data_IF_417713160907
#
_entry.id   IF_417713160907
#
_cell.length_a   1.000
_cell.length_b   1.000
_cell.length_c   1.000
_cell.angle_alpha   90.00
_cell.angle_beta   90.00
_cell.angle_gamma   90.00
#
_symmetry.space_group_name_H-M   'P 1'
#
loop_
_entity.id
_entity.type
_entity.pdbx_description
1 polymer ?
#
# COMPACT_ATOMS: atom_id res chain seq x y z
N UNK A 1 9.07 40.94 -27.38
CA UNK A 1 9.45 39.72 -28.30
C UNK A 1 8.39 39.39 -29.07
N UNK A 2 8.86 38.85 -30.84
CA UNK A 2 8.06 38.79 -31.87
C UNK A 2 7.04 37.56 -31.52
N UNK A 3 5.79 37.37 -31.72
CA UNK A 3 5.30 36.00 -32.03
C UNK A 3 5.63 35.72 -33.44
N UNK A 4 6.21 34.90 -34.23
CA UNK A 4 6.67 34.71 -35.49
C UNK A 4 5.91 33.45 -35.60
N UNK A 5 5.63 32.81 -36.63
CA UNK A 5 4.61 31.58 -37.62
C UNK A 5 5.80 31.73 -38.79
N UNK A 6 6.50 30.57 -38.63
CA UNK A 6 7.63 30.51 -39.63
C UNK A 6 7.59 28.69 -39.83
N UNK A 7 7.90 28.19 -41.49
CA UNK A 7 8.08 27.08 -41.90
C UNK A 7 9.83 26.73 -41.63
N UNK A 8 9.77 25.75 -40.99
CA UNK A 8 11.47 25.34 -40.52
C UNK A 8 12.25 24.94 -42.35
N UNK A 9 13.21 26.04 -41.80
CA UNK A 9 14.18 25.67 -42.90
C UNK A 9 14.61 24.30 -43.50
N UNK A 10 14.95 23.89 -42.52
CA UNK A 10 15.81 22.32 -42.74
C UNK A 10 14.41 21.10 -43.48
N UNK A 11 14.52 21.92 -44.25
CA UNK A 11 13.27 20.78 -45.29
C UNK A 11 11.61 21.38 -45.36
N UNK A 12 11.35 22.24 -44.95
CA UNK A 12 10.07 23.06 -45.16
C UNK A 12 8.51 22.19 -45.16
N UNK A 13 8.82 21.00 -43.89
CA UNK A 13 8.11 20.40 -43.54
C UNK A 13 7.29 20.58 -42.26
N UNK A 14 7.50 21.42 -41.85
CA UNK A 14 7.69 21.91 -40.10
C UNK A 14 6.81 23.44 -40.36
N UNK A 15 5.99 23.20 -39.81
CA UNK A 15 5.43 24.43 -38.82
C UNK A 15 5.90 24.84 -37.48
N UNK A 16 6.01 25.93 -37.62
CA UNK A 16 6.53 26.35 -36.13
C UNK A 16 6.37 27.63 -35.72
N UNK A 17 5.15 27.30 -34.44
CA UNK A 17 4.65 28.61 -33.79
C UNK A 17 5.53 28.52 -32.09
N UNK A 18 6.67 30.08 -32.23
CA UNK A 18 7.64 30.24 -31.40
C UNK A 18 6.53 31.18 -30.22
N UNK A 19 6.61 30.95 -28.95
CA UNK A 19 6.02 31.73 -27.95
C UNK A 19 6.09 30.89 -26.76
N UNK A 20 6.01 32.05 -25.91
CA UNK A 20 5.90 31.26 -24.54
C UNK A 20 4.86 30.62 -23.85
N UNK A 21 3.39 31.06 -24.57
CA UNK A 21 1.90 30.92 -24.13
C UNK A 21 1.65 30.59 -26.00
N UNK A 22 1.33 29.21 -25.93
CA UNK A 22 0.10 28.88 -27.73
C UNK A 22 -1.14 28.87 -26.48
N UNK A 23 -2.44 29.77 -27.12
CA UNK A 23 -3.72 29.90 -26.57
C UNK A 23 -4.43 29.70 -27.87
N UNK A 24 -5.33 28.54 -27.74
CA UNK A 24 -6.10 28.26 -28.41
C UNK A 24 -7.50 28.86 -28.15
N UNK A 25 -8.37 29.34 -28.77
CA UNK A 25 -10.06 29.80 -28.06
C UNK A 25 -10.80 28.41 -28.95
N UNK A 26 -10.03 27.39 -29.53
CA UNK A 26 -10.82 26.54 -30.09
C UNK A 26 -11.31 25.57 -29.43
N UNK A 27 -12.16 24.94 -29.49
CA UNK A 27 -13.02 23.66 -28.44
C UNK A 27 -12.12 22.12 -29.12
N UNK A 28 -11.75 22.34 -29.87
CA UNK A 28 -10.98 20.89 -30.62
C UNK A 28 -9.84 21.40 -31.32
N UNK A 29 -8.78 20.69 -31.41
CA UNK A 29 -7.66 20.21 -31.92
C UNK A 29 -7.74 19.17 -32.66
N UNK A 30 -7.75 19.17 -34.16
CA UNK A 30 -7.71 17.74 -34.77
C UNK A 30 -6.29 17.64 -35.34
N UNK A 31 -5.68 16.46 -34.92
CA UNK A 31 -4.59 15.27 -36.38
C UNK A 31 -4.89 14.58 -36.77
N UNK A 32 -5.25 15.20 -38.50
CA UNK A 32 -5.19 14.11 -39.49
C UNK A 32 -4.72 14.16 -40.34
N UNK A 33 -4.11 13.11 -40.71
CA UNK A 33 -3.28 12.30 -41.69
C UNK A 33 -3.92 11.41 -42.71
N UNK A 34 -4.81 11.55 -43.73
CA UNK A 34 -5.76 10.42 -44.43
C UNK A 34 -5.08 9.17 -44.83
N UNK A 35 -3.69 9.34 -44.96
CA UNK A 35 -2.86 7.93 -45.54
C UNK A 35 -2.58 7.46 -44.15
N UNK A 36 -2.81 7.67 -43.16
CA UNK A 36 -1.93 7.24 -41.34
C UNK A 36 -3.63 6.39 -40.93
N UNK A 37 -5.03 6.99 -41.44
CA UNK A 37 -6.04 6.25 -40.99
C UNK A 37 -6.30 4.94 -40.84
N UNK A 38 -6.45 4.24 -39.57
CA UNK A 38 -6.69 2.61 -39.74
C UNK A 38 -8.34 2.72 -39.35
N UNK A 39 -8.79 2.09 -40.18
CA UNK A 39 -9.98 1.42 -39.78
C UNK A 39 -10.97 2.79 -39.43
N UNK A 40 -12.38 2.53 -38.86
CA UNK A 40 -13.25 3.54 -38.34
C UNK A 40 -13.90 4.28 -39.05
N UNK A 41 -15.30 5.10 -38.92
CA UNK A 41 -16.40 5.40 -39.57
C UNK A 41 -16.39 6.83 -38.84
N UNK A 42 -15.27 7.49 -38.35
CA UNK A 42 -15.78 8.80 -37.84
C UNK A 42 -15.02 9.93 -38.63
N UNK A 43 -15.56 10.86 -39.07
CA UNK A 43 -14.93 12.16 -40.54
C UNK A 43 -13.81 12.69 -39.67
N UNK A 44 -14.28 13.04 -38.38
CA UNK A 44 -13.21 13.52 -37.23
C UNK A 44 -12.15 12.91 -36.77
N UNK A 45 -11.01 13.90 -36.11
CA UNK A 45 -10.00 13.09 -35.86
C UNK A 45 -9.36 14.18 -34.28
N UNK A 46 -10.24 14.34 -33.34
CA UNK A 46 -10.03 15.35 -32.75
C UNK A 46 -9.13 14.79 -31.60
N UNK A 47 -7.76 15.32 -31.20
CA UNK A 47 -6.95 15.13 -30.37
C UNK A 47 -6.91 15.11 -29.07
N UNK A 48 -7.57 16.57 -29.32
CA UNK A 48 -7.48 17.20 -27.84
C UNK A 48 -8.53 17.76 -28.16
N UNK A 49 -10.15 17.71 -27.04
CA UNK A 49 -10.94 18.42 -26.90
C UNK A 49 -11.09 18.87 -25.76
N UNK A 50 -11.62 20.30 -25.28
CA UNK A 50 -11.93 20.83 -24.01
C UNK A 50 -13.36 20.37 -23.57
N UNK A 51 -13.57 19.23 -22.92
CA UNK A 51 -15.18 18.46 -22.83
C UNK A 51 -16.12 19.65 -22.66
N UNK A 52 -17.62 18.81 -22.41
CA UNK A 52 -18.55 19.54 -21.50
C UNK A 52 -18.30 19.90 -20.36
N UNK A 53 -17.73 18.38 -19.21
CA UNK A 53 -17.69 18.61 -18.24
C UNK A 53 -16.31 19.36 -17.63
N UNK A 54 -15.63 20.52 -18.28
CA UNK A 54 -14.83 21.27 -17.82
C UNK A 54 -13.06 20.30 -18.06
N UNK A 55 -13.23 19.36 -18.84
CA UNK A 55 -12.44 18.43 -19.09
C UNK A 55 -11.48 18.16 -19.65
N UNK A 56 -10.37 17.90 -20.44
CA UNK A 56 -9.17 17.72 -21.21
C UNK A 56 -9.48 16.14 -21.38
N UNK A 57 -9.50 16.34 -22.76
CA UNK A 57 -10.28 14.70 -23.24
C UNK A 57 -8.81 14.55 -24.58
N UNK A 58 -8.29 13.75 -24.32
CA UNK A 58 -7.46 12.86 -25.30
C UNK A 58 -8.04 12.03 -26.24
N UNK A 59 -8.19 11.98 -27.00
CA UNK A 59 -8.54 10.53 -28.34
C UNK A 59 -10.32 10.56 -28.11
N UNK A 60 -10.84 12.04 -28.66
CA UNK A 60 -12.64 11.99 -27.78
C UNK A 60 -13.25 11.44 -28.82
N UNK A 61 -14.60 10.98 -28.02
CA UNK A 61 -15.41 9.93 -28.94
C UNK A 61 -14.56 8.47 -29.73
N UNK A 62 -13.34 8.06 -29.34
CA UNK A 62 -12.47 7.27 -30.22
C UNK A 62 -12.25 7.39 -31.35
N UNK A 63 -11.95 8.34 -31.99
CA UNK A 63 -11.86 9.00 -32.83
C UNK A 63 -10.27 8.54 -33.65
N UNK A 64 -9.92 8.15 -32.65
CA UNK A 64 -8.33 7.01 -33.30
C UNK A 64 -9.07 5.66 -32.62
N UNK A 65 -8.93 4.76 -33.96
CA UNK A 65 -9.64 3.61 -33.36
C UNK A 65 -8.33 2.80 -32.62
N UNK A 66 -7.46 3.41 -32.84
CA UNK A 66 -6.15 2.20 -32.53
C UNK A 66 -5.75 3.11 -30.67
N UNK A 67 -6.50 3.94 -30.37
CA UNK A 67 -6.53 4.62 -28.70
C UNK A 67 -5.10 5.39 -29.00
N UNK A 68 -4.87 5.64 -27.80
CA UNK A 68 -3.78 6.94 -27.04
C UNK A 68 -2.36 5.68 -26.53
N UNK A 69 -1.33 5.76 -27.16
CA UNK A 69 -0.17 5.49 -26.60
C UNK A 69 0.67 6.38 -26.10
N UNK A 70 1.19 6.21 -25.03
CA UNK A 70 2.43 7.23 -24.35
C UNK A 70 3.40 6.09 -24.21
N UNK A 71 4.53 6.73 -24.72
CA UNK A 71 5.94 6.68 -24.33
C UNK A 71 6.53 6.95 -23.57
N UNK A 72 7.17 6.37 -23.09
CA UNK A 72 8.01 6.59 -21.65
C UNK A 72 7.00 6.47 -20.33
N UNK A 73 7.90 7.31 -18.93
CA UNK A 73 7.08 7.31 -18.10
C UNK A 73 5.44 7.97 -17.76
N UNK A 74 4.52 7.93 -17.52
CA UNK A 74 3.41 8.57 -16.86
C UNK A 74 3.14 8.65 -15.66
N UNK A 75 3.88 9.84 -14.81
CA UNK A 75 3.24 10.33 -13.51
C UNK A 75 1.96 11.24 -13.72
N UNK A 76 1.25 10.70 -12.69
CA UNK A 76 -0.24 11.04 -12.51
C UNK A 76 -0.18 11.83 -10.64
N UNK A 77 -0.26 13.00 -10.32
CA UNK A 77 0.01 13.44 -9.24
C UNK A 77 -1.38 13.38 -8.36
N UNK A 78 -2.46 13.34 -9.02
CA UNK A 78 -3.78 13.31 -8.32
C UNK A 78 -4.33 11.70 -8.29
N UNK A 79 -5.37 11.27 -8.08
CA UNK A 79 -6.04 9.72 -8.18
C UNK A 79 -6.51 9.59 -10.10
N UNK A 80 -6.10 8.46 -10.10
CA UNK A 80 -6.07 7.63 -11.40
C UNK A 80 -7.60 7.07 -10.91
N UNK A 81 -8.74 7.60 -12.33
CA UNK A 81 -9.81 6.58 -12.05
C UNK A 81 -9.80 5.70 -13.34
N UNK A 82 -10.70 4.33 -13.27
CA UNK A 82 -9.97 3.59 -14.57
C UNK A 82 -11.73 2.61 -14.82
N UNK A 83 -12.22 3.41 -15.36
CA UNK A 83 -13.86 2.64 -16.04
C UNK A 83 -13.53 1.29 -16.78
N UNK A 84 -12.41 1.18 -17.07
CA UNK A 84 -12.24 -0.10 -17.72
C UNK A 84 -11.05 -1.08 -16.83
N UNK A 85 -10.81 -2.22 -17.84
CA UNK A 85 -9.28 -3.03 -17.51
C UNK A 85 -8.19 -2.46 -17.49
N UNK A 86 -7.47 -2.97 -16.20
CA UNK A 86 -5.77 -1.94 -16.50
C UNK A 86 -5.52 -3.60 -16.75
N UNK A 87 -4.27 -3.83 -17.33
CA UNK A 87 -3.42 -4.86 -17.67
C UNK A 87 -2.10 -4.26 -17.36
N UNK A 88 -1.31 -4.72 -16.12
CA UNK A 88 0.16 -4.33 -16.27
C UNK A 88 0.80 -5.81 -16.43
N UNK A 89 1.84 -5.49 -17.83
CA UNK A 89 2.79 -6.77 -18.13
C UNK A 89 3.76 -7.22 -17.27
N UNK A 90 4.00 -6.62 -16.37
CA UNK A 90 5.26 -6.91 -15.28
C UNK A 90 4.73 -6.68 -13.52
N UNK A 91 4.84 -7.31 -12.59
CA UNK A 91 4.45 -7.52 -11.05
C UNK A 91 4.58 -6.45 -10.37
N UNK A 92 4.42 -5.37 -11.03
CA UNK A 92 4.30 -3.77 -9.66
C UNK A 92 2.59 -3.65 -10.02
N UNK A 93 1.58 -4.36 -10.28
CA UNK A 93 0.18 -3.97 -9.59
C UNK A 93 -0.19 -4.57 -8.12
N UNK A 94 0.43 -4.41 -6.91
CA UNK A 94 -0.43 -4.31 -6.39
C UNK A 94 -1.92 -4.05 -6.26
N UNK A 95 -2.78 -4.48 -6.81
CA UNK A 95 -4.62 -4.49 -6.81
C UNK A 95 -4.88 -4.27 -5.22
N UNK A 96 -5.55 -2.98 -4.92
CA UNK A 96 -6.13 -3.65 -3.45
C UNK A 96 -6.76 -4.49 -3.02
N UNK A 97 -7.44 -5.28 -4.09
CA UNK A 97 -8.46 -5.97 -3.60
C UNK A 97 -7.03 -7.44 -3.47
N UNK A 98 -5.88 -7.37 -4.01
CA UNK A 98 -4.66 -8.31 -3.52
C UNK A 98 -4.59 -8.38 -2.23
N UNK A 99 -4.18 -6.93 -1.74
CA UNK A 99 -3.92 -6.63 -0.30
C UNK A 99 -5.42 -6.92 0.49
N UNK A 100 -6.73 -6.61 0.16
CA UNK A 100 -7.66 -6.80 0.89
C UNK A 100 -8.25 -8.54 1.07
N UNK A 101 -7.28 -9.12 0.03
CA UNK A 101 -7.80 -10.92 0.04
C UNK A 101 -6.55 -11.15 1.06
N UNK A 102 -5.02 -10.68 1.07
CA UNK A 102 -4.66 -11.19 1.90
C UNK A 102 -4.89 -10.49 3.73
N UNK A 103 -5.08 -9.46 3.66
CA UNK A 103 -5.99 -9.03 5.30
C UNK A 103 -7.20 -10.22 5.75
N UNK A 104 -8.01 -10.65 4.74
CA UNK A 104 -8.80 -11.42 4.99
C UNK A 104 -8.41 -12.86 5.48
N UNK A 105 -7.22 -13.28 4.47
CA UNK A 105 -7.05 -14.36 4.89
C UNK A 105 -6.32 -14.56 6.42
N UNK A 106 -5.45 -13.06 6.90
CA UNK A 106 -4.76 -13.18 8.10
C UNK A 106 -5.86 -12.87 9.87
N UNK A 107 -7.19 -12.24 8.78
CA UNK A 107 -8.06 -12.52 9.87
C UNK A 107 -8.50 -13.94 10.21
N UNK A 108 -9.01 -14.57 8.59
CA UNK A 108 -9.51 -16.04 8.84
C UNK A 108 -8.47 -16.99 9.95
N UNK A 109 -7.14 -16.74 9.93
CA UNK A 109 -6.08 -17.59 10.86
C UNK A 109 -6.07 -17.30 11.73
N UNK A 110 -6.42 -16.04 12.02
CA UNK A 110 -6.07 -15.79 13.98
C UNK A 110 -7.72 -16.31 14.12
N UNK A 111 -8.76 -15.95 13.80
CA UNK A 111 -9.85 -16.79 13.90
C UNK A 111 -9.82 -18.14 14.24
N UNK A 112 -9.25 -19.20 13.71
CA UNK A 112 -9.65 -20.29 13.35
C UNK A 112 -8.15 -20.84 14.52
N UNK A 113 -7.11 -19.79 14.42
CA UNK A 113 -5.82 -20.32 15.77
C UNK A 113 -6.62 -20.12 17.22
N UNK A 114 -7.02 -19.38 17.43
CA UNK A 114 -7.85 -18.59 18.48
C UNK A 114 -8.96 -19.83 19.15
N UNK A 115 -9.92 -20.36 17.86
CA UNK A 115 -10.43 -21.80 18.22
C UNK A 115 -9.54 -22.64 18.13
N UNK A 116 -8.82 -23.31 17.65
CA UNK A 116 -7.83 -24.25 18.14
C UNK A 116 -7.69 -24.12 19.75
N UNK A 117 -6.84 -22.96 20.04
CA UNK A 117 -6.68 -22.75 21.01
C UNK A 117 -7.73 -23.28 22.20
N UNK A 118 -8.64 -22.33 22.67
CA UNK A 118 -9.59 -22.55 22.90
C UNK A 118 -9.94 -24.03 23.10
N UNK A 119 -10.24 -24.59 22.08
CA UNK A 119 -10.40 -26.44 22.15
C UNK A 119 -9.61 -27.00 22.66
N UNK A 120 -8.42 -27.03 22.77
CA UNK A 120 -7.24 -27.90 23.16
C UNK A 120 -6.95 -26.89 24.79
N UNK A 121 -7.50 -26.12 25.54
CA UNK A 121 -7.60 -25.41 26.46
C UNK A 121 -5.85 -24.52 27.12
N UNK A 122 -5.04 -24.16 25.52
CA UNK A 122 -4.09 -24.16 25.34
C UNK A 122 -3.77 -22.04 25.43
N UNK A 123 -2.70 -21.94 25.36
CA UNK A 123 -2.12 -20.23 25.36
C UNK A 123 -1.33 -19.88 24.89
N UNK A 124 -0.74 -18.78 24.28
CA UNK A 124 0.43 -18.04 23.72
C UNK A 124 1.25 -17.58 24.88
N UNK A 125 2.19 -17.49 25.41
CA UNK A 125 3.01 -17.01 26.23
C UNK A 125 3.53 -15.80 25.25
N UNK A 126 3.28 -14.51 25.86
CA UNK A 126 3.14 -13.29 25.51
C UNK A 126 4.54 -12.80 25.50
N UNK A 127 5.41 -12.00 25.06
CA UNK A 127 6.55 -11.22 25.56
C UNK A 127 6.93 -10.08 26.61
N UNK A 128 6.70 -10.26 27.78
CA UNK A 128 6.23 -9.32 28.79
C UNK A 128 7.85 -8.49 28.59
N UNK A 129 7.92 -7.69 28.87
CA UNK A 129 9.44 -7.01 28.69
C UNK A 129 9.84 -6.09 30.17
N UNK A 130 8.56 -7.05 31.22
CA UNK A 130 8.63 -5.96 32.70
C UNK A 130 8.10 -6.58 33.49
N UNK A 131 7.80 -6.84 35.16
CA UNK A 131 6.95 -7.90 35.76
C UNK A 131 5.98 -6.91 36.10
N UNK A 132 5.34 -5.58 35.54
CA UNK A 132 4.01 -4.85 35.65
C UNK A 132 3.27 -5.43 34.87
N UNK A 133 3.86 -5.68 33.25
CA UNK A 133 3.23 -6.29 32.06
C UNK A 133 3.10 -7.87 32.39
N UNK A 134 3.70 -8.42 33.19
CA UNK A 134 3.17 -9.98 33.48
C UNK A 134 1.74 -9.56 34.85
N UNK A 135 1.78 -8.97 35.72
CA UNK A 135 0.91 -8.67 36.49
C UNK A 135 -0.19 -7.90 36.32
N UNK A 136 -0.11 -6.80 35.03
CA UNK A 136 -1.53 -6.24 34.79
C UNK A 136 -1.63 -6.57 33.26
N UNK A 137 -0.68 -6.95 32.51
CA UNK A 137 -0.60 -6.61 30.97
C UNK A 137 -0.29 -5.94 30.63
N UNK A 138 -0.42 -4.85 29.30
CA UNK A 138 0.55 -3.61 28.63
C UNK A 138 -0.50 -2.31 29.01
N UNK A 139 -0.42 -1.05 29.17
CA UNK A 139 -0.73 -0.33 29.55
C UNK A 139 -2.67 0.17 29.02
N UNK A 140 -3.06 -0.47 27.48
CA UNK A 140 -3.61 -0.86 27.34
C UNK A 140 -4.58 -2.02 26.79
N UNK A 141 -4.26 -3.27 27.11
CA UNK A 141 -4.37 -4.71 27.50
C UNK A 141 -4.35 -4.75 26.08
N UNK A 142 -3.42 -4.41 24.87
CA UNK A 142 -4.08 -4.77 23.31
C UNK A 142 -3.21 -6.24 22.70
N UNK A 143 -2.23 -6.05 23.31
CA UNK A 143 -0.96 -6.73 22.98
C UNK A 143 -0.31 -7.83 24.28
N UNK A 144 -0.43 -7.69 25.37
CA UNK A 144 -0.27 -8.83 26.50
C UNK A 144 -1.18 -8.62 26.91
N UNK A 145 -1.52 -10.21 27.43
CA UNK A 145 -2.77 -10.06 28.52
C UNK A 145 -1.43 -10.69 29.99
N UNK A 146 -2.16 -10.17 30.88
CA UNK A 146 -1.37 -10.90 32.36
C UNK A 146 -1.25 -12.03 32.06
N UNK A 147 -0.35 -12.69 33.22
CA UNK A 147 -0.21 -14.10 33.13
C UNK A 147 -0.97 -14.73 34.03
N UNK A 148 -2.13 -14.23 34.95
CA UNK A 148 -3.09 -14.50 35.91
C UNK A 148 -5.08 -15.06 34.52
N UNK A 149 -4.59 -14.01 34.28
CA UNK A 149 -6.35 -14.40 33.06
C UNK A 149 -5.65 -14.98 31.95
N UNK A 150 -4.20 -15.57 31.38
CA UNK A 150 -4.02 -16.77 30.64
C UNK A 150 -4.10 -17.91 31.36
N UNK A 151 -3.94 -18.02 32.94
CA UNK A 151 -3.85 -19.09 33.53
C UNK A 151 -2.70 -20.02 33.96
N UNK A 152 -1.76 -18.79 33.58
CA UNK A 152 -0.16 -19.51 34.02
C UNK A 152 -0.07 -19.17 35.36
N UNK A 153 0.87 -19.76 36.08
CA UNK A 153 1.34 -19.99 37.27
C UNK A 153 3.12 -19.11 36.83
N UNK A 154 3.38 -17.74 37.51
CA UNK A 154 4.61 -17.31 37.23
C UNK A 154 6.01 -18.25 38.55
N UNK A 155 7.25 -18.42 37.90
CA UNK A 155 7.84 -18.25 38.37
C UNK A 155 9.48 -17.53 38.08
N UNK A 156 9.55 -16.75 39.47
CA UNK A 156 10.33 -15.66 39.27
C UNK A 156 11.74 -15.81 39.77
N UNK A 157 12.96 -15.73 38.84
CA UNK A 157 14.27 -16.10 38.87
C UNK A 157 15.27 -14.81 39.19
N UNK A 158 15.46 -14.06 40.30
CA UNK A 158 16.36 -13.54 40.24
C UNK A 158 17.44 -13.15 39.94
N UNK A 159 18.00 -12.54 38.79
CA UNK A 159 19.78 -12.04 38.46
C UNK A 159 19.97 -10.21 39.42
N UNK A 160 21.19 -10.54 39.69
CA UNK A 160 21.21 -9.54 40.72
C UNK A 160 22.03 -8.72 39.73
N UNK A 161 22.13 -7.25 39.34
CA UNK A 161 23.20 -6.57 38.96
C UNK A 161 23.74 -6.53 37.75
N UNK A 162 22.61 -6.81 36.67
CA UNK A 162 23.12 -6.90 35.25
C UNK A 162 23.20 -5.71 35.08
N UNK A 163 23.95 -5.22 33.99
CA UNK A 163 23.86 -3.69 34.18
C UNK A 163 23.56 -3.51 32.62
N UNK A 164 22.68 -4.88 32.15
CA UNK A 164 22.03 -5.02 30.17
C UNK A 164 20.76 -4.32 30.55
N UNK A 165 20.43 -4.69 31.39
CA UNK A 165 18.81 -4.68 32.07
C UNK A 165 18.37 -3.43 33.40
N UNK A 166 17.57 -2.84 32.71
CA UNK A 166 17.25 -2.07 33.87
C UNK A 166 16.25 -2.92 35.62
N UNK A 167 15.94 -2.39 36.50
CA UNK A 167 15.39 -2.47 37.53
C UNK A 167 13.88 -3.40 37.06
N UNK A 168 13.71 -4.48 37.65
CA UNK A 168 12.63 -5.40 37.13
C UNK A 168 12.14 -5.58 35.63
N UNK A 169 13.30 -5.70 34.54
CA UNK A 169 13.00 -5.95 33.51
C UNK A 169 13.36 -7.39 33.29
N UNK A 170 12.58 -7.93 32.06
CA UNK A 170 12.54 -8.98 31.96
C UNK A 170 13.87 -10.10 31.36
N UNK A 171 14.40 -10.35 31.53
CA UNK A 171 15.84 -10.93 31.05
C UNK A 171 16.03 -12.17 30.03
N UNK A 172 15.08 -12.98 30.54
CA UNK A 172 14.38 -14.41 30.02
C UNK A 172 13.31 -14.96 29.97
N UNK A 173 12.63 -15.80 29.50
CA UNK A 173 11.24 -16.59 29.66
C UNK A 173 11.33 -17.92 29.39
N UNK A 174 11.18 -18.68 29.84
CA UNK A 174 11.25 -20.33 29.15
C UNK A 174 9.85 -21.00 30.22
N UNK A 175 9.14 -21.52 28.88
CA UNK A 175 9.50 -21.26 27.35
C UNK A 175 9.35 -19.80 26.81
N UNK A 176 9.92 -19.99 25.58
CA UNK A 176 9.92 -18.53 25.15
C UNK A 176 8.79 -17.87 24.52
N UNK A 177 8.82 -16.38 24.61
CA UNK A 177 7.54 -16.14 24.24
C UNK A 177 7.15 -16.53 22.95
N UNK A 178 5.95 -16.70 22.55
CA UNK A 178 5.17 -17.00 21.04
C UNK A 178 4.79 -18.37 21.29
N UNK A 179 5.78 -19.16 22.15
CA UNK A 179 5.11 -21.14 22.35
C UNK A 179 3.90 -20.98 22.84
N UNK A 180 3.35 -22.09 22.48
CA UNK A 180 2.22 -22.31 22.26
C UNK A 180 2.14 -23.41 23.93
N UNK A 181 1.01 -23.48 24.94
CA UNK A 181 1.37 -24.11 26.09
C UNK A 181 -0.08 -24.08 26.65
N UNK A 182 -0.06 -25.28 27.33
CA UNK A 182 -1.57 -25.68 28.06
C UNK A 182 -1.59 -24.27 29.16
N UNK A 183 -2.94 -24.19 29.60
CA UNK A 183 -3.02 -23.45 31.15
C UNK A 183 -2.70 -24.47 31.87
N UNK A 184 -2.09 -23.62 33.18
CA UNK A 184 -1.94 -24.53 34.72
C UNK A 184 -0.62 -24.49 34.64
N UNK A 185 0.40 -24.53 33.68
CA UNK A 185 1.90 -24.51 33.46
C UNK A 185 2.54 -23.74 34.41
N UNK A 186 3.47 -23.65 34.89
CA UNK A 186 4.76 -22.65 35.51
C UNK A 186 5.75 -22.30 34.13
N UNK A 187 5.75 -21.02 33.94
CA UNK A 187 6.51 -20.46 32.87
C UNK A 187 7.70 -19.90 34.18
N UNK A 188 8.43 -19.95 33.93
CA UNK A 188 10.33 -19.32 34.44
C UNK A 188 10.35 -17.91 34.01
N UNK A 189 10.49 -16.82 34.70
CA UNK A 189 10.95 -16.09 34.29
C UNK A 189 11.38 -15.43 35.14
N UNK A 190 13.21 -14.71 34.66
CA UNK A 190 14.45 -14.94 34.77
C UNK A 190 14.38 -12.83 34.80
N UNK A 191 14.58 -12.37 35.93
CA UNK A 191 14.48 -10.98 36.62
C UNK A 191 16.00 -9.98 36.59
N UNK A 192 16.02 -8.97 35.69
CA UNK A 192 16.75 -8.22 36.74
C UNK A 192 16.68 -7.56 38.44
N UNK A 193 17.00 -7.59 39.25
CA UNK A 193 16.77 -6.69 40.37
C UNK A 193 17.87 -5.80 40.81
N UNK A 194 17.96 -4.55 40.78
CA UNK A 194 18.76 -3.26 41.08
C UNK A 194 17.69 -3.00 42.57
N UNK A 195 19.20 -3.03 43.22
CA UNK A 195 18.59 -2.70 45.49
C UNK A 195 19.14 -1.43 45.06
#
# INVERSE_FOLDING_TARGET
MSTDIKLDQQGGNWLVAESSIFKSTATDIMLDAPSRRKGGSSPYRRALVHDFEDGLTLNYAGDYPGGVTVHGGLQVTGDLRLNGRLVADHSGLASTSALDNAVRRIQTLEQTLESLLALVGAVVIPNWPNRTEILEGDDMRLVNEPAEELGLTIEYHYEYRNPKYEHEEVISISPAPGTVVMRGITVVVRMNLEE
#
